data_IF_761232286336
#
_entry.id   IF_761232286336
#
_cell.length_a   1.000
_cell.length_b   1.000
_cell.length_c   1.000
_cell.angle_alpha   90.00
_cell.angle_beta   90.00
_cell.angle_gamma   90.00
#
_symmetry.space_group_name_H-M   'P 1'
#
loop_
_entity.id
_entity.type
_entity.pdbx_description
1 polymer ?
#
# COMPACT_ATOMS: atom_id res chain seq x y z
N UNK A 1 -24.71 8.91 -10.56
CA UNK A 1 -24.76 7.31 -10.99
C UNK A 1 -26.06 6.96 -9.97
N UNK A 2 -26.73 6.18 -11.02
CA UNK A 2 -28.06 5.44 -9.98
C UNK A 2 -27.92 4.68 -9.23
N UNK A 3 -28.83 5.35 -7.90
CA UNK A 3 -28.93 4.68 -6.58
C UNK A 3 -29.14 3.32 -6.38
N UNK A 4 -29.71 2.62 -7.20
CA UNK A 4 -30.06 1.61 -7.17
C UNK A 4 -28.83 0.74 -7.54
N UNK A 5 -28.52 0.92 -8.50
CA UNK A 5 -27.01 0.22 -9.25
C UNK A 5 -26.00 0.32 -8.06
N UNK A 6 -26.26 1.21 -7.30
CA UNK A 6 -24.64 1.85 -6.77
C UNK A 6 -25.01 0.64 -5.38
N UNK A 7 -26.66 0.33 -5.11
CA UNK A 7 -27.12 -0.20 -3.86
C UNK A 7 -26.59 -1.94 -3.73
N UNK A 8 -27.17 -2.13 -5.48
CA UNK A 8 -26.94 -3.37 -5.80
C UNK A 8 -25.43 -3.92 -5.95
N UNK A 9 -24.55 -3.04 -6.02
CA UNK A 9 -23.22 -3.06 -5.92
C UNK A 9 -23.06 -3.04 -4.47
N UNK A 10 -23.01 -2.28 -4.01
CA UNK A 10 -22.81 -2.52 -2.12
C UNK A 10 -23.06 -3.67 -1.52
N UNK A 11 -24.38 -4.29 -2.16
CA UNK A 11 -25.16 -5.59 -1.67
C UNK A 11 -23.84 -7.08 -2.19
N UNK A 12 -23.49 -6.81 -3.26
CA UNK A 12 -22.75 -7.76 -4.13
C UNK A 12 -21.18 -8.00 -3.56
N UNK A 13 -20.52 -6.69 -2.99
CA UNK A 13 -19.44 -6.86 -1.82
C UNK A 13 -19.65 -6.97 -1.03
N UNK A 14 -20.52 -6.80 -0.25
CA UNK A 14 -21.14 -7.28 1.36
C UNK A 14 -21.43 -8.45 1.54
N UNK A 15 -21.54 -9.16 0.31
CA UNK A 15 -21.51 -10.56 0.38
C UNK A 15 -20.68 -11.67 -0.20
N UNK A 16 -19.50 -10.78 -0.93
CA UNK A 16 -18.58 -11.08 -1.01
C UNK A 16 -17.46 -11.55 -0.03
N UNK A 17 -17.34 -10.08 0.84
CA UNK A 17 -16.75 -10.10 1.73
C UNK A 17 -17.00 -11.05 2.44
N UNK A 18 -18.37 -11.56 2.61
CA UNK A 18 -18.84 -13.28 3.59
C UNK A 18 -18.25 -13.88 3.40
N UNK A 19 -18.61 -14.31 1.84
CA UNK A 19 -17.91 -15.63 1.35
C UNK A 19 -16.82 -16.16 1.01
N UNK A 20 -16.09 -14.75 0.02
CA UNK A 20 -14.80 -15.20 -0.18
C UNK A 20 -13.21 -14.41 0.21
N UNK A 21 -13.57 -14.33 1.53
CA UNK A 21 -12.18 -13.25 1.21
C UNK A 21 -11.09 -13.59 1.63
N UNK A 22 -10.73 -15.29 0.74
CA UNK A 22 -9.64 -16.43 1.02
C UNK A 22 -8.72 -15.75 -0.31
N UNK A 23 -9.41 -15.43 -1.42
CA UNK A 23 -8.90 -15.90 -2.76
C UNK A 23 -8.85 -15.21 -3.71
N UNK A 24 -9.14 -13.51 -2.67
CA UNK A 24 -9.33 -12.11 -3.62
C UNK A 24 -7.91 -11.51 -2.80
N UNK A 25 -7.15 -11.57 -3.88
CA UNK A 25 -5.65 -10.53 -4.07
C UNK A 25 -6.32 -9.26 -3.31
N UNK A 26 -5.62 -8.65 -1.90
CA UNK A 26 -5.95 -8.04 -0.92
C UNK A 26 -5.81 -6.55 -1.45
N UNK A 27 -5.59 -6.44 -3.03
CA UNK A 27 -5.43 -5.31 -3.56
C UNK A 27 -6.93 -5.11 -4.21
N UNK A 28 -7.73 -6.03 -4.07
CA UNK A 28 -9.42 -5.77 -4.75
C UNK A 28 -10.19 -5.78 -3.69
N UNK A 29 -9.39 -6.38 -2.58
CA UNK A 29 -10.89 -6.00 -1.22
C UNK A 29 -10.73 -4.56 -1.04
N UNK A 30 -9.69 -4.32 -0.94
CA UNK A 30 -9.39 -2.85 -0.41
C UNK A 30 -10.45 -1.68 -0.82
N UNK A 31 -11.08 -1.50 -2.04
CA UNK A 31 -11.76 -0.56 -2.74
C UNK A 31 -13.10 -1.17 -2.42
N UNK A 32 -13.36 -2.31 -2.61
CA UNK A 32 -15.02 -3.03 -2.06
C UNK A 32 -15.28 -2.49 -0.40
N UNK A 33 -13.85 -2.57 0.48
CA UNK A 33 -14.04 -2.24 1.88
C UNK A 33 -14.76 -0.88 2.25
N UNK A 34 -14.04 -0.21 1.56
CA UNK A 34 -14.27 1.14 1.40
C UNK A 34 -15.97 1.47 0.58
N UNK A 35 -16.21 0.96 -0.52
CA UNK A 35 -17.64 0.78 -0.34
C UNK A 35 -18.82 0.46 0.38
N UNK A 36 -18.39 -0.56 1.12
CA UNK A 36 -19.34 -1.34 2.03
C UNK A 36 -19.22 -0.40 3.16
N UNK A 37 -18.19 0.30 3.74
CA UNK A 37 -18.04 1.01 4.62
C UNK A 37 -18.61 2.87 4.80
N UNK A 38 -18.59 2.99 2.98
CA UNK A 38 -18.70 4.96 3.21
C UNK A 38 -19.95 4.63 2.94
N UNK A 39 -20.57 5.87 3.53
CA UNK A 39 -21.71 6.21 3.45
C UNK A 39 -22.23 6.97 1.77
N UNK A 40 -21.10 7.70 1.44
CA UNK A 40 -20.99 8.79 0.09
C UNK A 40 -20.70 7.93 -0.90
N UNK A 41 -21.40 7.51 -1.89
CA UNK A 41 -20.74 7.35 -3.44
C UNK A 41 -19.55 8.13 -3.50
N UNK A 42 -19.03 6.69 -4.34
CA UNK A 42 -17.58 7.97 -4.66
C UNK A 42 -17.10 7.02 -6.27
N UNK A 43 -16.34 7.58 -6.92
CA UNK A 43 -15.90 6.62 -8.47
C UNK A 43 -14.17 6.77 -7.77
N UNK A 44 -14.00 5.20 -8.24
CA UNK A 44 -12.53 4.88 -7.68
C UNK A 44 -11.50 5.35 -9.24
N UNK A 45 -10.34 5.57 -8.51
CA UNK A 45 -9.29 5.54 -9.58
C UNK A 45 -8.97 4.03 -9.78
N UNK A 46 -8.86 3.63 -10.94
CA UNK A 46 -8.45 2.16 -11.41
C UNK A 46 -7.12 1.76 -12.03
N UNK A 47 -6.84 0.73 -12.06
CA UNK A 47 -5.12 0.87 -13.22
C UNK A 47 -6.22 0.27 -14.27
N UNK A 48 -5.76 0.43 -15.44
CA UNK A 48 -6.09 0.53 -16.93
C UNK A 48 -5.87 -1.32 -16.75
N UNK A 49 -5.09 -1.83 -16.65
CA UNK A 49 -5.30 -3.71 -16.80
C UNK A 49 -6.31 -3.81 -16.38
N UNK A 50 -6.51 -3.47 -14.91
CA UNK A 50 -7.71 -3.95 -14.25
C UNK A 50 -9.35 -3.78 -14.70
N UNK A 51 -9.43 -2.61 -15.16
CA UNK A 51 -10.68 -2.36 -16.04
C UNK A 51 -10.83 -2.55 -17.20
N UNK A 52 -9.97 -3.42 -18.17
CA UNK A 52 -9.67 -3.92 -19.29
C UNK A 52 -10.39 -5.45 -18.61
N UNK A 53 -10.59 -6.21 -17.93
CA UNK A 53 -11.18 -7.16 -17.62
C UNK A 53 -12.34 -7.57 -17.66
N UNK A 54 -13.50 -8.44 -17.85
CA UNK A 54 -14.64 -8.68 -18.50
C UNK A 54 -15.48 -8.32 -17.06
N UNK A 55 -14.81 -9.23 -15.80
CA UNK A 55 -15.91 -9.21 -14.69
C UNK A 55 -15.54 -7.96 -14.04
N UNK A 56 -14.49 -7.29 -13.71
CA UNK A 56 -14.00 -6.10 -12.68
C UNK A 56 -13.92 -4.85 -13.67
N UNK A 57 -13.96 -4.83 -14.85
CA UNK A 57 -14.04 -3.46 -15.61
C UNK A 57 -15.54 -3.31 -15.98
N UNK A 58 -16.73 -4.83 -15.85
CA UNK A 58 -18.15 -3.84 -15.89
C UNK A 58 -18.24 -3.23 -14.42
N UNK A 59 -17.99 -3.67 -13.16
CA UNK A 59 -18.16 -3.15 -12.30
C UNK A 59 -17.86 -1.98 -11.88
N UNK A 60 -16.62 -1.64 -12.30
CA UNK A 60 -15.48 0.05 -12.57
C UNK A 60 -16.48 0.82 -13.16
N UNK A 61 -17.57 0.13 -14.84
CA UNK A 61 -17.92 1.05 -15.52
C UNK A 61 -19.14 1.65 -14.89
N UNK A 62 -20.01 0.19 -13.95
CA UNK A 62 -21.07 0.85 -13.36
C UNK A 62 -20.35 1.69 -11.98
N UNK A 63 -19.55 1.72 -11.44
CA UNK A 63 -19.15 2.57 -10.78
C UNK A 63 -18.55 3.84 -11.29
N UNK A 64 -18.67 4.27 -12.29
CA UNK A 64 -18.09 5.22 -13.39
C UNK A 64 -16.34 5.69 -13.12
N UNK A 65 -15.68 4.31 -12.41
CA UNK A 65 -14.79 4.48 -12.38
C UNK A 65 -13.47 5.08 -13.13
N UNK A 66 -12.57 5.68 -13.31
CA UNK A 66 -11.53 6.86 -14.04
C UNK A 66 -10.52 5.69 -14.36
N UNK A 67 -9.78 5.05 -15.29
CA UNK A 67 -9.14 3.94 -15.34
C UNK A 67 -7.27 5.05 -15.33
N UNK A 68 -6.40 4.64 -14.72
CA UNK A 68 -5.21 5.26 -14.79
C UNK A 68 -4.05 3.86 -15.52
N UNK A 69 -3.31 5.01 -16.53
CA UNK A 69 -2.37 3.68 -17.44
C UNK A 69 -1.40 4.21 -16.39
N UNK A 70 -0.41 3.07 -15.93
CA UNK A 70 0.68 3.16 -15.37
C UNK A 70 1.99 2.75 -15.81
N UNK A 71 2.85 3.97 -16.61
CA UNK A 71 4.03 3.46 -16.75
C UNK A 71 4.52 2.15 -17.14
N UNK A 72 4.48 1.40 -16.09
CA UNK A 72 5.38 0.41 -15.82
C UNK A 72 4.64 -1.06 -16.22
N UNK A 73 3.08 -0.71 -16.57
CA UNK A 73 2.46 -1.76 -17.38
C UNK A 73 2.35 -1.63 -18.81
N UNK A 74 3.50 -0.67 -19.64
CA UNK A 74 3.31 -0.50 -20.85
C UNK A 74 4.94 -0.54 -20.98
N UNK A 75 5.72 -1.56 -19.67
CA UNK A 75 6.92 -1.80 -20.46
C UNK A 75 7.32 -3.22 -21.43
N UNK A 76 8.16 -2.28 -22.44
CA UNK A 76 8.38 -3.65 -23.05
C UNK A 76 9.78 -3.70 -23.20
N UNK A 77 10.35 -5.23 -23.75
CA UNK A 77 12.00 -5.47 -24.01
C UNK A 77 12.81 -4.50 -24.97
N UNK A 78 13.73 -3.70 -24.93
CA UNK A 78 14.41 -2.48 -26.15
C UNK A 78 14.82 -3.75 -26.95
N UNK A 79 14.97 -3.38 -28.30
CA UNK A 79 16.31 -4.13 -29.20
C UNK A 79 17.64 -3.63 -28.96
N UNK A 80 18.21 -4.88 -29.22
CA UNK A 80 19.72 -4.83 -29.17
C UNK A 80 20.11 -4.88 -27.41
N UNK A 81 21.20 -4.18 -27.62
CA UNK A 81 21.97 -4.18 -26.02
C UNK A 81 22.64 -3.33 -25.90
N UNK A 82 22.40 -2.53 -24.36
CA UNK A 82 23.39 -0.97 -24.18
C UNK A 82 24.53 -1.21 -23.76
N UNK A 83 25.45 -0.10 -24.29
CA UNK A 83 26.62 -0.26 -23.81
C UNK A 83 26.95 1.55 -23.61
N UNK A 84 27.52 0.99 -22.36
CA UNK A 84 28.51 2.45 -21.32
C UNK A 84 29.71 2.61 -21.49
N UNK A 85 30.58 3.96 -22.19
CA UNK A 85 32.30 3.96 -21.85
C UNK A 85 31.88 5.20 -20.22
N UNK A 86 33.26 4.55 -19.48
CA UNK A 86 33.86 5.23 -18.17
C UNK A 86 33.54 6.77 -18.43
N UNK A 87 34.06 6.92 -19.81
CA UNK A 87 34.61 8.57 -20.56
C UNK A 87 33.28 9.38 -20.99
N UNK A 88 32.09 8.72 -21.03
CA UNK A 88 30.84 9.46 -21.73
C UNK A 88 29.90 9.10 -20.63
N UNK A 89 29.51 9.68 -19.52
CA UNK A 89 28.80 9.30 -18.46
C UNK A 89 27.27 9.86 -18.75
N UNK A 90 27.18 10.52 -19.35
CA UNK A 90 25.93 11.00 -20.26
C UNK A 90 25.27 10.71 -21.22
N UNK A 91 25.56 9.88 -22.09
CA UNK A 91 25.72 9.43 -23.48
C UNK A 91 25.43 7.69 -23.06
N UNK A 92 24.29 7.28 -23.36
CA UNK A 92 24.01 5.48 -23.42
C UNK A 92 24.24 5.42 -24.96
N UNK A 93 25.30 4.59 -25.12
CA UNK A 93 25.36 3.86 -26.63
C UNK A 93 24.75 2.57 -26.33
N UNK A 94 24.25 2.09 -27.87
CA UNK A 94 23.78 0.87 -28.24
C UNK A 94 24.43 0.13 -28.79
N UNK A 95 24.23 -1.19 -29.41
CA UNK A 95 24.51 -2.40 -30.10
C UNK A 95 23.37 -2.51 -30.96
N UNK A 96 22.80 -2.80 -32.02
CA UNK A 96 21.99 -3.48 -32.58
C UNK A 96 20.74 -3.00 -32.47
N UNK A 97 20.36 -1.48 -31.85
CA UNK A 97 19.37 -1.13 -31.22
C UNK A 97 18.79 -0.34 -32.43
N UNK A 98 17.64 0.02 -31.99
CA UNK A 98 16.74 0.93 -32.94
C UNK A 98 15.93 2.40 -32.10
N UNK A 99 16.91 3.04 -31.22
CA UNK A 99 16.37 4.30 -30.08
C UNK A 99 15.46 5.49 -31.26
N UNK A 100 15.48 5.28 -32.15
CA UNK A 100 14.72 6.30 -32.85
C UNK A 100 13.55 6.20 -33.76
N UNK A 101 13.00 4.88 -33.58
CA UNK A 101 11.54 3.69 -33.41
C UNK A 101 11.13 3.57 -32.20
N UNK A 102 11.91 3.21 -31.21
CA UNK A 102 11.48 2.75 -30.10
C UNK A 102 11.72 3.68 -28.60
N UNK A 103 12.22 4.59 -28.65
CA UNK A 103 12.79 5.56 -27.82
C UNK A 103 12.06 7.31 -27.59
N UNK A 104 11.59 7.48 -27.09
CA UNK A 104 11.41 8.84 -26.88
C UNK A 104 11.61 9.67 -25.53
N UNK A 105 11.87 10.65 -25.97
CA UNK A 105 12.16 11.75 -24.82
C UNK A 105 10.77 11.74 -23.53
N UNK A 106 11.99 11.52 -21.99
CA UNK A 106 11.18 11.10 -20.71
C UNK A 106 11.08 9.74 -20.38
N UNK A 107 11.44 8.86 -22.18
CA UNK A 107 11.24 7.27 -21.05
C UNK A 107 12.14 6.83 -20.23
N UNK A 108 11.77 6.07 -19.81
CA UNK A 108 12.98 5.41 -18.82
C UNK A 108 13.32 3.98 -18.99
N UNK A 109 14.60 3.60 -19.30
CA UNK A 109 15.34 2.67 -19.66
C UNK A 109 15.64 2.05 -18.57
N UNK A 110 15.41 0.34 -18.31
CA UNK A 110 15.61 -0.52 -17.16
C UNK A 110 16.18 -1.34 -17.81
N UNK A 111 17.53 -1.51 -16.56
CA UNK A 111 18.51 -2.46 -16.63
C UNK A 111 18.49 -3.45 -15.98
N UNK A 112 17.99 -2.98 -14.66
CA UNK A 112 18.08 -4.36 -13.79
C UNK A 112 16.62 -3.55 -12.77
N UNK A 113 16.53 -3.84 -11.66
CA UNK A 113 15.94 -3.76 -10.55
C UNK A 113 16.45 -2.15 -9.80
N UNK A 114 17.67 -2.23 -9.76
CA UNK A 114 17.66 -1.04 -9.22
C UNK A 114 18.66 0.23 -10.38
N UNK A 115 18.54 -0.45 -11.31
CA UNK A 115 19.26 1.13 -12.44
C UNK A 115 18.40 0.92 -13.59
N UNK A 116 17.90 2.33 -13.26
CA UNK A 116 16.74 2.78 -14.21
C UNK A 116 17.29 4.33 -14.87
N UNK A 117 17.03 4.34 -16.13
CA UNK A 117 18.12 5.84 -16.30
C UNK A 117 16.97 6.52 -17.18
N UNK A 118 16.35 8.05 -17.18
CA UNK A 118 15.67 8.77 -17.44
C UNK A 118 16.69 9.20 -18.74
N UNK A 119 15.75 8.89 -20.19
CA UNK A 119 16.21 9.67 -21.48
C UNK A 119 15.85 11.05 -21.94
N UNK A 120 16.89 12.09 -21.74
CA UNK A 120 16.45 13.32 -22.10
C UNK A 120 16.41 13.64 -23.51
N UNK A 121 17.14 13.09 -24.54
CA UNK A 121 17.07 13.35 -26.10
C UNK A 121 17.74 12.03 -26.55
N UNK A 122 17.11 11.83 -27.65
CA UNK A 122 17.11 10.59 -28.81
C UNK A 122 17.82 11.47 -29.70
N UNK A 123 19.70 10.67 -29.91
CA UNK A 123 20.67 11.39 -31.04
C UNK A 123 20.37 10.45 -32.47
N UNK A 124 20.10 9.23 -31.96
CA UNK A 124 20.80 7.99 -33.03
C UNK A 124 19.83 7.13 -32.82
N UNK A 125 19.90 5.87 -33.64
CA UNK A 125 19.29 4.48 -33.63
C UNK A 125 20.29 3.99 -32.52
N UNK A 126 21.48 4.28 -32.05
CA UNK A 126 22.78 4.03 -31.52
C UNK A 126 22.80 4.84 -30.47
N UNK A 127 22.63 6.05 -30.16
CA UNK A 127 23.05 7.08 -29.26
C UNK A 127 21.85 7.76 -28.47
N UNK A 128 21.51 7.93 -26.84
CA UNK A 128 20.73 8.41 -26.25
C UNK A 128 21.81 9.10 -25.33
N UNK A 129 20.60 10.00 -24.78
CA UNK A 129 21.15 10.93 -24.00
C UNK A 129 20.52 11.11 -23.00
N UNK A 130 21.45 10.67 -21.57
CA UNK A 130 20.47 10.67 -20.29
C UNK A 130 20.34 11.71 -19.67
N UNK A 131 19.00 11.93 -19.03
CA UNK A 131 18.82 13.18 -17.88
C UNK A 131 20.07 13.45 -16.63
N UNK A 132 20.18 12.14 -16.09
CA UNK A 132 21.36 12.17 -15.19
C UNK A 132 22.70 11.27 -15.51
N UNK A 133 23.82 11.80 -14.60
CA UNK A 133 25.04 10.82 -15.14
C UNK A 133 25.00 9.47 -14.62
N UNK A 134 25.41 8.12 -15.45
CA UNK A 134 25.83 7.48 -14.80
C UNK A 134 26.95 7.28 -13.64
N UNK A 135 26.69 6.33 -12.32
CA UNK A 135 28.18 5.77 -11.84
C UNK A 135 28.08 4.68 -12.54
N UNK A 136 29.72 4.67 -11.64
CA UNK A 136 30.31 3.62 -12.08
C UNK A 136 29.94 2.11 -12.19
N UNK A 137 29.06 1.59 -11.17
CA UNK A 137 28.60 0.52 -10.96
C UNK A 137 27.24 0.51 -11.56
N UNK A 138 26.35 1.41 -12.07
CA UNK A 138 25.59 1.81 -13.45
C UNK A 138 26.18 1.07 -14.26
N UNK A 139 27.47 1.35 -14.87
CA UNK A 139 27.85 1.50 -16.11
C UNK A 139 28.32 0.09 -16.22
N UNK A 140 29.15 -0.66 -15.10
CA UNK A 140 29.33 -1.61 -15.09
C UNK A 140 28.01 -3.19 -15.40
N UNK A 141 27.00 -2.53 -14.70
CA UNK A 141 25.52 -3.54 -14.67
C UNK A 141 24.88 -3.17 -16.15
N UNK A 142 25.27 -2.04 -16.96
CA UNK A 142 25.06 -1.66 -18.39
C UNK A 142 25.77 -2.36 -19.02
N UNK A 143 26.56 -2.99 -18.99
CA UNK A 143 27.73 -3.51 -20.17
C UNK A 143 27.64 -5.21 -19.94
N UNK A 144 27.40 -5.77 -18.46
CA UNK A 144 26.53 -6.96 -18.74
C UNK A 144 25.71 -7.26 -18.57
N UNK A 145 24.39 -6.27 -19.17
CA UNK A 145 23.44 -6.97 -19.42
C UNK A 145 22.98 -7.31 -20.73
N UNK A 146 22.39 -8.08 -21.05
CA UNK A 146 22.17 -8.69 -22.38
C UNK A 146 20.83 -7.77 -23.11
N UNK A 147 20.03 -7.73 -21.56
CA UNK A 147 18.49 -7.30 -22.01
C UNK A 147 17.96 -5.84 -21.58
N UNK A 148 17.70 -4.98 -21.67
CA UNK A 148 16.73 -3.97 -21.24
C UNK A 148 16.15 -3.71 -21.27
N UNK A 149 14.56 -3.07 -20.63
CA UNK A 149 13.62 -2.88 -20.71
C UNK A 149 13.16 -1.06 -21.10
N UNK A 150 11.86 -1.13 -21.86
CA UNK A 150 11.61 0.18 -22.12
C UNK A 150 10.46 0.71 -21.50
N UNK A 151 10.14 2.16 -20.83
CA UNK A 151 8.92 2.44 -19.90
C UNK A 151 8.97 3.75 -20.14
N UNK A 152 7.13 3.47 -21.78
CA UNK A 152 7.24 4.68 -21.95
C UNK A 152 6.70 5.88 -20.76
N UNK A 153 6.99 6.75 -21.08
CA UNK A 153 6.22 7.96 -20.30
C UNK A 153 4.98 8.30 -20.50
N UNK A 154 4.23 8.46 -19.74
CA UNK A 154 2.65 8.60 -20.15
C UNK A 154 1.89 10.00 -19.42
N UNK A 155 1.45 10.63 -20.70
CA UNK A 155 0.85 11.95 -20.37
C UNK A 155 -0.32 11.51 -19.78
N UNK A 156 -0.27 12.21 -18.28
CA UNK A 156 -1.97 12.00 -17.55
C UNK A 156 -2.66 13.15 -17.83
N UNK A 157 -2.88 13.95 -18.66
CA UNK A 157 -3.48 15.46 -18.63
C UNK A 157 -5.05 14.71 -19.02
N UNK A 158 -5.27 14.05 -19.96
CA UNK A 158 -6.66 13.48 -20.47
C UNK A 158 -7.46 12.57 -18.93
N UNK A 159 -5.95 12.38 -17.74
CA UNK A 159 -6.83 11.67 -16.72
C UNK A 159 -7.49 12.96 -15.83
N UNK A 160 -6.43 13.71 -15.67
CA UNK A 160 -6.43 15.24 -14.84
C UNK A 160 -7.86 15.81 -15.18
N UNK A 161 -7.95 16.13 -16.66
CA UNK A 161 -8.97 17.05 -16.99
C UNK A 161 -10.64 15.70 -16.49
N UNK A 162 -10.63 14.55 -16.48
CA UNK A 162 -11.66 13.68 -16.19
C UNK A 162 -11.83 13.90 -14.93
N UNK A 163 -10.64 13.95 -13.91
CA UNK A 163 -10.91 14.03 -12.26
C UNK A 163 -11.45 15.42 -12.16
N UNK A 164 -10.84 16.50 -12.48
CA UNK A 164 -11.68 17.84 -12.49
C UNK A 164 -12.80 17.73 -12.21
N UNK A 165 -13.35 17.21 -14.12
CA UNK A 165 -14.51 17.61 -14.41
C UNK A 165 -15.71 16.18 -13.20
N UNK A 166 -15.10 15.34 -12.66
CA UNK A 166 -15.99 14.75 -12.01
C UNK A 166 -16.44 15.65 -10.26
N UNK A 167 -15.30 16.00 -9.67
CA UNK A 167 -14.84 17.10 -8.59
C UNK A 167 -15.60 18.28 -9.18
N UNK A 168 -15.61 18.75 -9.78
CA UNK A 168 -16.40 19.98 -10.25
C UNK A 168 -18.28 19.44 -10.05
N UNK A 169 -18.18 18.48 -10.70
CA UNK A 169 -19.68 17.58 -10.43
C UNK A 169 -20.01 17.30 -9.17
N UNK A 170 -19.43 17.62 -7.98
CA UNK A 170 -19.35 16.90 -6.56
C UNK A 170 -19.42 15.21 -6.49
N UNK A 171 -18.64 14.87 -7.71
CA UNK A 171 -18.60 13.30 -7.29
C UNK A 171 -17.35 13.26 -6.32
N UNK A 172 -17.33 12.16 -5.81
CA UNK A 172 -16.40 11.77 -4.38
C UNK A 172 -15.47 11.11 -5.45
N UNK A 173 -13.87 10.98 -5.21
CA UNK A 173 -12.68 9.96 -5.86
C UNK A 173 -12.15 8.98 -4.70
N UNK A 174 -12.09 8.34 -5.04
CA UNK A 174 -11.48 7.16 -4.12
C UNK A 174 -10.26 6.67 -4.77
N UNK A 175 -8.84 7.09 -3.93
CA UNK A 175 -7.51 6.66 -4.64
C UNK A 175 -6.33 5.93 -3.51
N UNK A 176 -5.82 4.99 -4.18
CA UNK A 176 -4.44 4.23 -3.03
C UNK A 176 -3.15 5.08 -3.77
N UNK A 177 -3.24 5.86 -3.26
CA UNK A 177 -1.76 6.48 -3.66
C UNK A 177 -0.49 5.73 -3.38
N UNK A 178 -0.46 5.04 -3.17
CA UNK A 178 1.12 3.95 -3.00
C UNK A 178 0.86 3.65 -4.69
N UNK A 179 0.46 3.44 -5.44
CA UNK A 179 -0.14 2.95 -6.50
C UNK A 179 0.74 1.42 -6.35
N UNK A 180 0.90 0.57 -5.55
CA UNK A 180 0.84 -0.84 -5.35
C UNK A 180 -0.03 -1.76 -3.63
N UNK A 181 0.07 -2.67 -3.91
CA UNK A 181 0.13 -3.72 -2.61
C UNK A 181 1.25 -4.00 -1.98
N UNK A 182 1.59 -4.25 -1.01
CA UNK A 182 2.64 -4.63 -0.33
C UNK A 182 2.14 -5.38 1.51
N UNK A 183 3.10 -6.16 1.96
CA UNK A 183 2.74 -6.75 3.48
C UNK A 183 3.71 -6.18 3.90
N UNK A 184 4.43 -5.02 3.80
CA UNK A 184 5.50 -4.07 4.31
C UNK A 184 4.40 -3.66 6.06
N UNK A 185 5.37 -3.73 7.12
CA UNK A 185 5.20 -2.83 8.61
C UNK A 185 5.19 -1.63 8.34
N UNK A 186 5.89 -0.68 7.10
CA UNK A 186 5.83 0.45 6.81
C UNK A 186 4.98 0.89 5.39
N UNK A 187 4.55 1.83 5.46
CA UNK A 187 3.53 2.58 4.21
C UNK A 187 4.77 2.97 3.22
N UNK A 188 4.80 2.39 2.21
CA UNK A 188 5.59 3.23 1.15
C UNK A 188 5.34 5.01 0.65
N UNK A 189 6.09 5.20 -0.06
CA UNK A 189 5.79 6.67 -0.28
C UNK A 189 5.40 7.03 -1.37
N UNK A 190 4.00 7.93 -0.93
CA UNK A 190 3.13 8.30 -1.89
C UNK A 190 3.60 9.00 -2.91
N UNK A 191 2.41 8.72 -4.20
CA UNK A 191 2.57 9.57 -5.44
C UNK A 191 1.67 10.83 -5.11
N UNK A 192 2.52 11.81 -5.61
CA UNK A 192 2.29 13.37 -5.95
C UNK A 192 0.52 13.39 -6.59
N UNK A 193 0.24 12.19 -7.52
CA UNK A 193 -1.05 12.34 -8.13
C UNK A 193 -2.18 13.22 -7.48
N UNK A 194 -2.77 12.93 -6.04
CA UNK A 194 -3.86 12.95 -5.59
C UNK A 194 -3.58 14.86 -5.21
N UNK A 195 -2.28 15.36 -4.98
CA UNK A 195 -2.11 16.35 -4.77
C UNK A 195 -2.12 17.20 -5.84
N UNK A 196 -1.62 16.75 -7.13
CA UNK A 196 -1.62 17.35 -8.40
C UNK A 196 -3.31 17.83 -8.72
N UNK A 197 -4.27 16.74 -8.78
CA UNK A 197 -5.84 16.56 -9.36
C UNK A 197 -6.36 17.45 -8.24
N UNK A 198 -5.95 17.40 -6.79
CA UNK A 198 -6.84 18.64 -5.91
C UNK A 198 -6.36 19.67 -5.70
N UNK A 199 -5.21 20.08 -6.13
CA UNK A 199 -5.01 21.45 -6.23
C UNK A 199 -4.96 21.84 -7.61
N UNK A 200 -5.04 21.17 -8.57
CA UNK A 200 -5.55 21.53 -9.88
C UNK A 200 -6.82 22.27 -10.17
N UNK A 201 -7.84 20.91 -9.80
CA UNK A 201 -9.41 21.53 -9.87
C UNK A 201 -9.23 22.75 -9.23
N UNK A 202 -9.26 22.55 -8.17
CA UNK A 202 -9.64 23.98 -7.13
C UNK A 202 -8.78 25.67 -8.02
N UNK A 203 -7.63 25.50 -8.67
CA UNK A 203 -6.74 26.42 -9.14
C UNK A 203 -8.14 26.57 -10.24
N UNK A 204 -8.57 25.87 -11.33
CA UNK A 204 -9.63 25.91 -12.42
C UNK A 204 -11.17 26.60 -11.66
N UNK A 205 -11.49 26.19 -11.02
CA UNK A 205 -12.79 26.13 -10.45
C UNK A 205 -12.05 27.12 -8.34
N UNK A 206 -12.68 28.32 -8.55
CA UNK A 206 -12.38 28.75 -6.72
C UNK A 206 -13.74 28.75 -5.89
N UNK A 207 -14.67 28.13 -6.35
CA UNK A 207 -16.15 27.78 -5.67
C UNK A 207 -16.01 26.09 -5.24
N UNK A 208 -15.06 25.82 -5.80
CA UNK A 208 -14.49 24.39 -5.36
C UNK A 208 -13.79 24.12 -3.76
N UNK A 209 -14.94 23.40 -3.33
CA UNK A 209 -14.04 22.84 -1.58
C UNK A 209 -13.43 21.55 -1.98
N UNK A 210 -12.84 21.34 -1.79
CA UNK A 210 -11.81 19.42 -2.06
C UNK A 210 -11.73 19.38 -0.56
N UNK A 211 -12.59 18.35 0.06
CA UNK A 211 -11.63 17.70 1.33
C UNK A 211 -11.19 16.42 0.94
N UNK A 212 -9.94 16.57 1.74
CA UNK A 212 -8.89 15.22 1.10
C UNK A 212 -9.74 13.97 2.98
N UNK A 213 -10.44 13.41 2.97
CA UNK A 213 -10.03 12.34 4.19
C UNK A 213 -9.27 10.86 3.99
N UNK A 214 -8.30 10.68 4.70
CA UNK A 214 -7.38 9.63 5.27
C UNK A 214 -8.13 8.26 5.29
N UNK A 215 -8.40 7.29 4.79
CA UNK A 215 -8.65 6.23 5.29
C UNK A 215 -7.42 4.82 4.94
N UNK A 216 -7.39 4.30 6.65
CA UNK A 216 -6.62 3.32 6.92
C UNK A 216 -7.35 2.10 7.00
N UNK A 217 -6.69 0.96 6.39
CA UNK A 217 -7.18 -0.37 5.99
C UNK A 217 -6.08 -0.89 6.76
N UNK A 218 -6.99 -1.91 8.05
CA UNK A 218 -5.94 -2.66 9.22
C UNK A 218 -6.61 -3.85 9.29
N UNK A 219 -5.46 -4.52 8.35
CA UNK A 219 -5.90 -6.04 8.39
C UNK A 219 -5.33 -6.65 9.97
N UNK A 220 -6.06 -8.13 10.07
CA UNK A 220 -5.29 -8.83 11.94
C UNK A 220 -4.61 -9.80 10.83
N UNK A 221 -5.07 -10.70 10.36
CA UNK A 221 -4.57 -11.61 9.67
C UNK A 221 -5.38 -11.69 7.77
N UNK A 222 -3.91 -10.95 7.29
CA UNK A 222 -4.41 -10.86 5.95
C UNK A 222 -4.16 -12.55 5.13
N UNK A 223 -3.44 -13.35 5.77
CA UNK A 223 -3.83 -14.44 5.04
C UNK A 223 -4.86 -15.61 5.79
N UNK A 224 -5.17 -15.37 6.33
CA UNK A 224 -6.46 -16.13 6.80
C UNK A 224 -8.01 -16.03 6.13
N UNK A 225 -8.73 -16.78 5.71
CA UNK A 225 -10.30 -16.58 5.62
C UNK A 225 -10.94 -15.86 6.29
N UNK A 226 -11.59 -15.23 6.09
CA UNK A 226 -12.67 -14.53 7.42
C UNK A 226 -11.80 -13.75 8.73
N UNK A 227 -10.57 -13.28 7.94
CA UNK A 227 -10.25 -12.16 8.62
C UNK A 227 -10.77 -11.28 8.98
N UNK A 228 -10.63 -10.60 9.84
CA UNK A 228 -11.32 -9.28 10.07
C UNK A 228 -10.22 -8.07 10.20
N UNK A 229 -10.96 -6.67 9.45
CA UNK A 229 -10.33 -5.84 9.32
C UNK A 229 -11.31 -4.18 9.87
N UNK A 230 -10.58 -3.77 10.16
CA UNK A 230 -10.76 -2.73 10.93
C UNK A 230 -10.40 -0.64 9.49
N UNK A 231 -11.88 -0.38 9.21
CA UNK A 231 -11.52 0.97 8.39
C UNK A 231 -11.81 1.64 8.88
N UNK A 232 -10.50 2.95 9.32
CA UNK A 232 -10.56 4.16 10.30
C UNK A 232 -10.24 5.17 8.94
N UNK A 233 -11.69 5.95 9.50
CA UNK A 233 -11.68 7.10 8.72
C UNK A 233 -11.23 8.44 9.89
N UNK A 234 -9.83 9.45 8.95
CA UNK A 234 -9.17 10.32 9.25
C UNK A 234 -9.57 12.00 9.22
N UNK A 235 -8.94 12.93 10.11
CA UNK A 235 -9.06 14.29 10.10
C UNK A 235 -9.70 14.54 8.60
N UNK A 236 -10.44 15.00 8.43
CA UNK A 236 -11.03 15.58 6.89
C UNK A 236 -9.75 16.81 6.73
N UNK A 237 -8.71 16.70 5.52
CA UNK A 237 -7.74 18.30 5.31
C UNK A 237 -8.25 18.90 4.23
N UNK A 238 -8.58 19.99 4.80
CA UNK A 238 -8.56 21.11 4.01
C UNK A 238 -7.66 21.25 3.02
N UNK A 239 -7.52 21.87 1.51
CA UNK A 239 -6.65 22.25 0.84
C UNK A 239 -6.76 23.90 1.16
N UNK A 240 -5.22 24.29 1.14
CA UNK A 240 -5.12 25.70 1.76
C UNK A 240 -4.85 26.50 0.62
N UNK A 241 -6.12 27.91 0.75
CA UNK A 241 -5.59 28.87 -0.12
C UNK A 241 -4.67 29.36 -0.62
N UNK A 242 -3.35 29.31 0.38
CA UNK A 242 -1.57 29.78 -0.18
C UNK A 242 -1.09 28.33 -1.22
N UNK A 243 -1.62 27.43 -0.78
CA UNK A 243 -1.19 26.34 -1.84
C UNK A 243 -1.43 26.51 -2.98
N UNK A 244 -3.02 26.77 -3.59
CA UNK A 244 -3.74 26.94 -4.36
C UNK A 244 -2.65 28.27 -5.29
N UNK A 245 -2.62 29.31 -4.38
CA UNK A 245 -1.98 30.45 -5.25
C UNK A 245 -0.76 29.89 -5.46
N UNK A 246 -0.07 29.24 -4.92
CA UNK A 246 1.67 28.69 -5.37
C UNK A 246 1.58 27.91 -6.31
N UNK A 247 0.21 26.83 -6.73
CA UNK A 247 0.49 26.07 -8.02
C UNK A 247 0.08 26.62 -9.26
N UNK A 248 -0.97 27.69 -8.67
CA UNK A 248 -0.98 28.66 -10.22
C UNK A 248 0.25 29.41 -10.42
N UNK A 249 1.10 30.21 -9.98
CA UNK A 249 2.21 30.69 -9.99
C UNK A 249 3.29 29.48 -10.71
N UNK A 250 3.15 28.53 -10.78
CA UNK A 250 3.96 27.31 -11.77
C UNK A 250 5.66 27.19 -10.75
N UNK A 251 6.44 26.80 -11.93
CA UNK A 251 7.66 26.41 -11.31
C UNK A 251 7.88 25.70 -10.22
N UNK A 252 9.10 26.78 -9.02
CA UNK A 252 9.48 26.50 -8.21
C UNK A 252 8.10 25.97 -7.02
N UNK A 253 7.43 26.91 -7.10
CA UNK A 253 6.19 27.45 -5.86
C UNK A 253 4.94 26.17 -6.51
N UNK A 254 4.93 25.92 -7.49
CA UNK A 254 4.10 24.46 -7.94
C UNK A 254 4.41 23.19 -7.21
N UNK A 255 5.96 23.00 -7.31
CA UNK A 255 6.41 21.67 -6.70
C UNK A 255 6.13 21.79 -5.52
N UNK A 256 6.27 22.98 -4.12
CA UNK A 256 6.36 23.75 -3.13
C UNK A 256 4.95 23.38 -3.23
N UNK A 257 3.68 23.51 -3.26
CA UNK A 257 2.96 23.45 -2.84
C UNK A 257 1.90 22.07 -3.08
N UNK A 258 2.44 21.28 -4.08
CA UNK A 258 2.56 19.84 -4.01
C UNK A 258 2.90 18.94 -3.05
N UNK A 259 4.18 19.45 -2.48
CA UNK A 259 4.95 18.83 -1.77
C UNK A 259 4.38 18.83 -0.12
N UNK A 260 4.20 19.91 -0.15
CA UNK A 260 3.05 20.52 1.08
C UNK A 260 2.00 19.85 1.17
N UNK A 261 0.84 18.86 0.53
CA UNK A 261 0.27 18.58 0.24
C UNK A 261 0.05 17.09 0.12
N UNK A 262 1.11 16.92 -0.33
CA UNK A 262 1.37 15.40 -0.05
C UNK A 262 2.04 15.08 1.10
N UNK A 263 2.81 15.67 1.47
CA UNK A 263 3.27 15.75 3.09
C UNK A 263 2.10 15.48 4.65
N UNK A 264 1.21 16.58 4.00
CA UNK A 264 0.19 16.39 4.82
C UNK A 264 -1.10 15.36 4.56
N UNK A 265 -0.97 15.21 3.40
CA UNK A 265 -1.72 13.92 3.03
C UNK A 265 -1.03 12.73 3.69
N UNK A 266 0.33 12.56 3.74
CA UNK A 266 1.23 11.26 4.41
C UNK A 266 0.80 11.18 5.95
N UNK A 267 0.52 12.51 6.68
CA UNK A 267 0.77 12.26 8.14
C UNK A 267 -0.82 12.41 8.41
N UNK A 268 -1.67 12.27 7.40
CA UNK A 268 -3.03 11.93 7.66
C UNK A 268 -3.19 10.60 7.64
N UNK A 269 -2.61 9.98 6.23
CA UNK A 269 -2.59 8.38 6.40
C UNK A 269 -2.12 7.40 7.27
N UNK A 270 -1.04 8.05 8.16
CA UNK A 270 -0.16 7.98 8.90
C UNK A 270 -0.72 7.31 10.14
N UNK A 271 -1.55 8.83 10.45
CA UNK A 271 -2.79 8.48 11.97
C UNK A 271 -3.34 7.17 12.09
N UNK A 272 -4.22 7.33 10.59
CA UNK A 272 -5.58 5.91 10.22
C UNK A 272 -4.54 4.90 10.27
N UNK A 273 -3.04 4.41 10.46
CA UNK A 273 -2.66 3.24 9.46
C UNK A 273 -1.15 2.70 11.08
N UNK A 274 -1.66 1.74 11.26
CA UNK A 274 -0.39 1.27 11.63
C UNK A 274 0.56 0.85 11.23
N UNK A 275 1.68 1.83 11.21
CA UNK A 275 2.94 1.97 10.69
C UNK A 275 4.05 1.62 11.50
N UNK A 276 4.67 0.38 11.85
CA UNK A 276 5.65 -0.07 12.60
C UNK A 276 7.08 -0.19 11.61
N UNK A 277 7.90 0.62 12.59
CA UNK A 277 9.51 0.70 11.66
C UNK A 277 10.02 -0.90 11.26
N UNK A 278 9.09 -1.95 12.40
CA UNK A 278 9.84 -3.49 11.89
C UNK A 278 8.84 -4.18 11.92
N UNK A 279 9.22 -5.16 11.77
CA UNK A 279 7.76 -6.73 12.63
C UNK A 279 8.35 -7.13 13.66
N UNK A 280 9.52 -6.65 14.54
CA UNK A 280 9.50 -6.94 15.88
C UNK A 280 9.13 -5.85 16.25
N UNK A 281 9.13 -4.52 16.27
CA UNK A 281 8.29 -3.42 16.78
C UNK A 281 7.00 -3.50 17.02
N UNK A 282 6.08 -4.45 15.96
CA UNK A 282 4.63 -4.92 15.64
C UNK A 282 4.24 -5.52 16.25
N UNK A 283 5.71 -6.75 16.94
CA UNK A 283 4.86 -8.03 17.88
C UNK A 283 5.29 -7.59 19.13
N UNK A 284 6.54 -6.58 19.29
CA UNK A 284 6.43 -5.72 20.75
C UNK A 284 5.59 -5.31 21.23
N UNK A 285 5.06 -4.24 20.17
CA UNK A 285 3.95 -3.41 20.55
C UNK A 285 2.33 -4.53 20.27
N UNK A 286 2.04 -5.57 19.40
CA UNK A 286 0.86 -6.58 20.09
C UNK A 286 1.26 -7.01 21.01
N UNK A 287 2.12 -7.61 22.04
CA UNK A 287 2.59 -8.25 23.19
C UNK A 287 2.40 -7.17 24.13
N UNK A 288 2.73 -6.30 24.08
CA UNK A 288 2.59 -4.77 25.12
C UNK A 288 1.11 -4.72 25.60
N UNK A 289 0.56 -4.42 24.62
CA UNK A 289 -1.01 -4.30 24.20
C UNK A 289 -1.64 -5.48 25.13
N UNK A 290 -1.40 -6.69 24.73
CA UNK A 290 -1.69 -7.68 25.76
C UNK A 290 -1.60 -7.95 26.99
N UNK A 291 -0.23 -7.80 27.66
CA UNK A 291 0.19 -7.48 28.92
C UNK A 291 -0.68 -6.48 29.40
N UNK A 292 -0.56 -5.02 28.71
CA UNK A 292 -1.13 -3.83 29.26
C UNK A 292 -2.40 -3.85 29.68
N UNK A 293 -3.73 -4.97 28.64
CA UNK A 293 -4.92 -4.91 29.00
C UNK A 293 -4.35 -6.57 28.92
N UNK A 294 -4.96 -7.36 29.75
CA UNK A 294 -5.33 -8.86 29.94
C UNK A 294 -6.30 -9.42 28.83
N UNK A 295 -6.14 -10.24 28.27
CA UNK A 295 -7.56 -10.44 27.44
C UNK A 295 -8.67 -11.47 28.35
N UNK A 296 -8.09 -11.91 29.12
CA UNK A 296 -8.69 -12.64 30.35
C UNK A 296 -10.24 -11.29 31.25
N UNK A 297 -9.92 -10.50 31.47
CA UNK A 297 -10.63 -9.30 32.14
C UNK A 297 -11.27 -8.67 31.80
N UNK A 298 -10.50 -7.82 30.48
CA UNK A 298 -11.44 -6.84 29.43
C UNK A 298 -10.71 -7.42 27.85
N UNK A 299 -12.19 -7.63 27.18
CA UNK A 299 -12.11 -7.80 25.68
C UNK A 299 -12.57 -6.63 24.88
N UNK A 300 -11.20 -5.99 24.52
CA UNK A 300 -11.35 -5.26 23.49
C UNK A 300 -11.96 -5.04 22.42
N UNK A 301 -12.93 -4.03 21.72
CA UNK A 301 -13.32 -4.02 20.26
C UNK A 301 -12.12 -3.87 19.51
N UNK A 302 -12.46 -4.21 18.54
CA UNK A 302 -11.48 -4.47 17.17
C UNK A 302 -10.73 -2.88 16.85
N UNK A 303 -11.55 -1.58 16.83
CA UNK A 303 -11.54 -0.54 16.67
C UNK A 303 -10.74 -0.29 17.76
N UNK A 304 -10.45 -0.56 19.33
CA UNK A 304 -9.83 0.00 20.26
C UNK A 304 -8.64 -0.88 20.32
N UNK A 305 -8.25 -2.23 19.74
CA UNK A 305 -7.07 -2.73 19.41
C UNK A 305 -5.99 -1.76 18.88
N UNK A 306 -6.97 -1.12 17.47
CA UNK A 306 -6.21 -0.79 16.24
C UNK A 306 -5.87 0.49 16.78
N UNK A 307 -6.48 1.11 17.60
CA UNK A 307 -6.45 2.38 18.19
C UNK A 307 -5.01 2.93 19.39
N UNK A 308 -5.48 1.31 20.38
CA UNK A 308 -4.60 1.06 20.92
C UNK A 308 -2.71 0.67 20.43
N UNK A 309 -3.11 0.20 19.63
CA UNK A 309 -1.50 -0.46 18.70
C UNK A 309 -1.44 1.09 18.31
N UNK A 310 -1.84 1.96 17.39
CA UNK A 310 -1.56 3.41 16.96
C UNK A 310 -0.80 3.88 18.27
N UNK A 311 -1.50 4.20 19.41
CA UNK A 311 -1.38 5.07 20.22
C UNK A 311 0.25 4.92 20.74
N UNK A 312 0.39 3.25 20.79
CA UNK A 312 1.83 2.45 21.21
C UNK A 312 2.87 2.88 20.43
N UNK A 313 2.42 2.48 19.41
CA UNK A 313 3.38 2.84 18.08
C UNK A 313 4.03 4.38 18.02
N UNK A 314 3.36 5.30 18.38
CA UNK A 314 3.37 6.70 18.04
C UNK A 314 4.31 7.08 19.48
N UNK A 315 4.05 6.31 20.76
CA UNK A 315 4.50 6.71 22.09
C UNK A 315 6.06 6.07 22.23
N UNK A 316 5.94 4.64 21.09
CA UNK A 316 7.40 3.84 20.75
C UNK A 316 8.29 4.55 20.27
N UNK A 317 7.89 5.86 18.94
CA UNK A 317 8.45 6.52 18.07
C UNK A 317 9.55 7.45 18.59
N UNK A 318 8.35 8.48 19.74
CA UNK A 318 8.91 9.39 20.64
C UNK A 318 9.96 8.93 22.01
N UNK A 319 9.55 8.20 22.06
CA UNK A 319 10.49 7.32 23.63
C UNK A 319 11.66 6.38 22.94
N UNK A 320 12.00 6.48 21.97
CA UNK A 320 12.73 5.05 21.00
C UNK A 320 14.24 4.95 22.10
N UNK A 321 14.75 6.42 22.40
CA UNK A 321 15.82 6.60 22.95
C UNK A 321 15.75 6.11 24.50
N UNK A 322 14.91 6.41 25.21
CA UNK A 322 14.33 6.06 26.40
C UNK A 322 14.88 4.99 26.75
N UNK A 323 15.34 4.58 28.12
CA UNK A 323 16.76 3.52 28.39
C UNK A 323 15.37 2.60 28.90
N UNK A 324 14.18 3.07 29.57
CA UNK A 324 13.36 2.09 30.36
C UNK A 324 12.73 1.63 29.32
N UNK A 325 12.31 2.06 27.86
CA UNK A 325 11.46 1.50 26.68
C UNK A 325 12.02 0.72 26.00
N UNK A 326 13.67 0.75 26.47
CA UNK A 326 14.37 -0.20 25.49
C UNK A 326 14.37 -1.61 26.48
N UNK A 327 14.89 -1.29 27.62
CA UNK A 327 14.76 -2.27 28.46
C UNK A 327 13.37 -2.95 28.49
N UNK A 328 12.40 -2.33 28.54
CA UNK A 328 10.82 -3.29 28.31
C UNK A 328 10.84 -4.19 27.06
N UNK A 329 11.03 -3.57 25.94
CA UNK A 329 11.57 -3.85 24.49
C UNK A 329 11.99 -5.65 24.99
N UNK A 330 13.25 -4.93 24.89
CA UNK A 330 13.78 -6.39 25.37
C UNK A 330 13.37 -7.73 25.85
N UNK A 331 12.76 -7.11 27.30
CA UNK A 331 11.96 -7.91 28.11
C UNK A 331 10.74 -8.46 27.26
N UNK A 332 9.85 -7.80 26.48
CA UNK A 332 9.04 -8.28 26.24
C UNK A 332 9.53 -9.35 24.87
N UNK A 333 10.69 -8.91 24.10
CA UNK A 333 11.30 -10.08 23.17
C UNK A 333 11.40 -11.30 23.81
N UNK A 334 12.47 -10.84 24.72
CA UNK A 334 12.42 -12.63 25.54
C UNK A 334 10.99 -13.22 25.70
N UNK A 335 10.22 -12.44 26.27
CA UNK A 335 9.45 -13.37 27.18
C UNK A 335 8.24 -13.98 25.58
N UNK A 336 8.27 -13.26 24.08
CA UNK A 336 7.60 -13.28 23.28
C UNK A 336 8.53 -15.12 22.74
N UNK A 337 10.01 -14.83 22.72
CA UNK A 337 10.18 -16.13 22.58
C UNK A 337 10.31 -17.08 23.05
N UNK A 338 10.45 -16.93 24.35
CA UNK A 338 10.27 -17.99 25.69
C UNK A 338 8.50 -18.91 25.06
N UNK A 339 7.46 -17.98 25.05
CA UNK A 339 6.34 -18.48 24.08
C UNK A 339 6.60 -19.41 22.85
N UNK A 340 7.24 -18.78 22.27
CA UNK A 340 7.45 -19.68 20.57
C UNK A 340 7.83 -20.64 21.04
N UNK A 341 8.92 -20.93 22.01
CA UNK A 341 10.23 -22.24 22.25
C UNK A 341 9.19 -23.13 22.91
N UNK A 342 8.71 -22.81 24.13
CA UNK A 342 7.29 -23.84 24.20
C UNK A 342 5.81 -23.68 23.34
N UNK A 343 5.89 -23.38 22.59
CA UNK A 343 4.65 -23.54 21.91
C UNK A 343 3.72 -22.87 22.06
N UNK A 344 3.71 -21.92 23.06
CA UNK A 344 2.62 -21.18 23.89
C UNK A 344 2.22 -19.75 23.22
N UNK A 345 0.80 -19.67 23.33
CA UNK A 345 0.17 -18.33 23.38
C UNK A 345 0.10 -17.71 24.64
N UNK A 346 0.15 -16.11 24.36
CA UNK A 346 -0.06 -15.70 25.51
C UNK A 346 -1.02 -15.48 26.83
N UNK A 347 -2.40 -16.04 26.20
CA UNK A 347 -3.32 -15.96 26.97
C UNK A 347 -3.37 -17.53 27.31
N UNK A 348 -2.37 -18.57 27.50
CA UNK A 348 -2.40 -19.82 27.92
C UNK A 348 -1.47 -19.62 29.13
N UNK A 349 -0.60 -18.88 29.21
CA UNK A 349 0.64 -18.62 30.28
C UNK A 349 0.01 -18.56 31.53
N UNK A 350 -0.97 -17.85 32.19
CA UNK A 350 -2.08 -18.05 33.18
C UNK A 350 -2.56 -18.72 33.82
N UNK A 351 -3.14 -19.82 32.71
CA UNK A 351 -3.40 -21.44 32.82
C UNK A 351 -2.31 -21.94 33.08
N UNK A 352 -1.16 -21.86 32.54
CA UNK A 352 0.29 -23.02 33.09
C UNK A 352 0.43 -22.96 34.54
N UNK A 353 -0.32 -22.70 35.41
CA UNK A 353 -0.02 -22.56 36.55
C UNK A 353 -0.96 -23.95 37.06
N UNK A 354 -0.97 -24.53 35.72
CA UNK A 354 -2.11 -25.99 36.26
C UNK A 354 -0.78 -26.82 37.12
N UNK A 355 -1.06 -27.37 38.64
CA UNK A 355 -0.14 -28.12 38.96
C UNK A 355 -0.36 -29.46 38.57
N UNK A 356 1.33 -30.51 38.32
CA UNK A 356 0.81 -31.51 37.97
C UNK A 356 -0.01 -32.50 37.99
N UNK A 357 -0.22 -32.75 39.48
CA UNK A 357 -1.63 -33.39 40.03
C UNK A 357 -2.75 -32.89 38.83
N UNK A 358 -3.18 -31.63 38.19
CA UNK A 358 -4.26 -31.43 37.52
C UNK A 358 -4.04 -31.32 36.02
N UNK A 359 -2.66 -31.58 35.60
CA UNK A 359 -2.33 -32.06 34.27
C UNK A 359 -2.17 -33.62 34.14
N UNK A 360 -1.92 -34.70 34.74
CA UNK A 360 -1.65 -35.71 34.70
C UNK A 360 -3.06 -36.41 34.04
N UNK A 361 -4.21 -36.56 35.14
CA UNK A 361 -5.67 -36.66 34.63
C UNK A 361 -6.15 -36.68 33.12
N UNK A 362 -6.16 -35.33 32.62
CA UNK A 362 -6.35 -34.71 31.38
C UNK A 362 -5.17 -34.81 30.33
N UNK A 363 -4.01 -35.11 30.71
CA UNK A 363 -3.54 -35.97 29.42
C UNK A 363 -3.88 -36.98 29.26
N UNK A 364 -4.02 -38.07 30.70
CA UNK A 364 -4.33 -39.17 30.36
C UNK A 364 -5.70 -39.48 29.70
N UNK A 365 -6.85 -38.65 30.04
CA UNK A 365 -8.10 -38.68 29.49
C UNK A 365 -8.05 -38.81 28.07
N UNK A 366 -7.00 -38.05 27.63
CA UNK A 366 -6.79 -37.21 26.40
C UNK A 366 -6.25 -38.40 25.51
N UNK A 367 -4.87 -39.01 25.92
CA UNK A 367 -4.05 -40.42 25.29
C UNK A 367 -5.23 -41.38 24.90
N UNK A 368 -6.58 -41.40 26.06
CA UNK A 368 -7.40 -42.54 26.09
C UNK A 368 -8.31 -42.02 25.19
N UNK A 369 -8.76 -41.02 24.80
CA UNK A 369 -9.87 -40.69 23.56
C UNK A 369 -8.70 -40.88 22.68
N UNK A 370 -7.70 -40.30 22.15
CA UNK A 370 -6.92 -40.68 20.80
C UNK A 370 -6.45 -42.09 20.67
N UNK A 371 -6.49 -42.66 21.45
CA UNK A 371 -6.33 -44.47 21.49
C UNK A 371 -7.53 -45.10 20.81
N UNK A 372 -9.16 -44.50 21.70
CA UNK A 372 -10.13 -44.80 21.21
C UNK A 372 -10.76 -44.60 19.61
N UNK A 373 -10.06 -43.26 19.43
CA UNK A 373 -10.35 -42.87 17.77
C UNK A 373 -8.85 -43.56 16.82
N UNK A 374 -8.03 -43.94 17.42
CA UNK A 374 -7.46 -44.34 16.57
C UNK A 374 -7.25 -45.77 16.37
N UNK A 375 -8.66 -46.27 17.04
CA UNK A 375 -8.68 -48.09 16.70
C UNK A 375 -10.24 -47.83 15.52
N UNK A 376 -11.27 -46.79 16.31
CA UNK A 376 -12.48 -47.10 15.74
C UNK A 376 -12.91 -45.89 14.86
N UNK A 377 -11.89 -45.02 14.62
CA UNK A 377 -11.79 -43.88 13.40
C UNK A 377 -10.90 -43.83 12.17
N UNK A 378 -10.39 -45.11 11.62
CA UNK A 378 -10.02 -45.56 10.42
C UNK A 378 -10.91 -46.24 9.64
N UNK A 379 -11.76 -45.63 8.71
CA UNK A 379 -12.15 -46.51 7.92
C UNK A 379 -11.86 -48.06 7.89
N UNK A 380 -12.55 -49.31 7.89
CA UNK A 380 -12.57 -50.48 7.36
C UNK A 380 -12.69 -50.00 5.61
#
# INVERSE_FOLDING_TARGET
MDSFIYDCIKWVFRLMTKVFFREIKVRFIDPGLVIISNPRRFSPLMAQSSFKRKIVGTMARLLKAIPVTRSQDLAFKGSGQLVSDKHCRLVLNGKHTRFTQQVFPRDTLVVSKTNSFQVSQVISDTELRLTETLTDEAIDRINKSEAYKIIPHVNQSRLYEKVHERLNSGVCLVIFPEGGSHDRSEMLPLKAGFAIMALGAMAENKDLDIKIVPIGLNYFHPHRFRSRAVVSYGTPISVKPEWIKAYQLGGHFRREAIASLLEVGYEGLQSVTVNAPSYDVLMTIATARRLYKSTAEHKLTIDQVVDLNRRFLSSYKHFEKDPRLVDITKRIQSYNNTLKYFGLRDYQVAKTEIAPYSAAPVLFSRLLKLFFLAIFGFPS
#
